data_IF_127344226321
#
_entry.id   IF_127344226321
#
_cell.length_a   1.000
_cell.length_b   1.000
_cell.length_c   1.000
_cell.angle_alpha   90.00
_cell.angle_beta   90.00
_cell.angle_gamma   90.00
#
_symmetry.space_group_name_H-M   'P 1'
#
loop_
_entity.id
_entity.type
_entity.pdbx_description
1 polymer ?
#
# COMPACT_ATOMS: atom_id res chain seq x y z
N UNK A 1 55.63 12.97 17.54
CA UNK A 1 54.59 12.60 17.38
C UNK A 1 55.09 11.11 18.27
N UNK A 2 54.22 10.96 19.26
CA UNK A 2 54.01 10.02 20.76
C UNK A 2 53.61 8.81 19.42
N UNK A 3 54.39 7.60 19.74
CA UNK A 3 53.84 6.29 19.44
C UNK A 3 52.77 5.44 20.54
N UNK A 4 51.82 5.00 19.45
CA UNK A 4 50.72 3.97 20.76
C UNK A 4 51.45 3.55 20.91
N UNK A 5 50.93 3.18 22.88
CA UNK A 5 51.70 2.07 23.06
C UNK A 5 52.04 0.74 22.70
N UNK A 6 50.99 0.25 22.08
CA UNK A 6 50.95 -0.84 21.61
C UNK A 6 52.01 -0.86 20.01
N UNK A 7 52.37 0.04 19.49
CA UNK A 7 53.47 0.18 18.51
C UNK A 7 55.06 0.04 19.15
N UNK A 8 54.60 0.77 20.58
CA UNK A 8 56.15 1.38 20.94
C UNK A 8 56.68 -0.14 21.76
N UNK A 9 55.65 -1.07 22.07
CA UNK A 9 55.68 -2.65 22.19
C UNK A 9 56.28 -3.57 21.48
N UNK A 10 55.80 -3.16 20.31
CA UNK A 10 56.31 -4.22 18.74
C UNK A 10 57.73 -3.78 18.40
N UNK A 11 57.90 -2.42 18.58
CA UNK A 11 59.53 -2.22 18.30
C UNK A 11 60.32 -2.11 19.32
N UNK A 12 60.33 -2.11 20.23
CA UNK A 12 60.54 -2.91 21.28
C UNK A 12 61.36 -4.64 21.29
N UNK A 13 60.07 -5.40 21.27
CA UNK A 13 60.30 -6.61 20.51
C UNK A 13 60.91 -6.82 19.93
N UNK A 14 61.27 -6.13 18.21
CA UNK A 14 61.86 -6.30 17.33
C UNK A 14 63.59 -5.59 17.53
N UNK A 15 63.87 -4.81 18.83
CA UNK A 15 65.03 -4.51 19.31
C UNK A 15 65.41 -5.64 20.34
N UNK A 16 64.70 -6.67 20.77
CA UNK A 16 64.94 -7.26 21.84
C UNK A 16 64.33 -8.94 21.73
N UNK A 17 65.22 -9.43 20.78
CA UNK A 17 64.67 -10.75 20.14
C UNK A 17 64.46 -11.81 21.18
N UNK A 18 65.30 -12.08 22.18
CA UNK A 18 65.89 -12.86 23.44
C UNK A 18 63.84 -12.66 24.72
N UNK A 19 63.73 -11.57 24.34
CA UNK A 19 62.50 -11.02 25.23
C UNK A 19 61.12 -11.59 24.74
N UNK A 20 60.61 -11.91 26.35
CA UNK A 20 59.08 -12.32 25.96
C UNK A 20 57.45 -11.52 25.81
N UNK A 21 57.10 -11.42 24.82
CA UNK A 21 55.79 -10.65 24.69
C UNK A 21 54.88 -10.31 26.32
N UNK A 22 54.88 -10.96 27.00
CA UNK A 22 55.28 -11.14 28.43
C UNK A 22 55.80 -9.61 29.07
N UNK A 23 56.85 -9.48 29.15
CA UNK A 23 57.67 -8.51 28.97
C UNK A 23 57.11 -7.46 28.80
N UNK A 24 57.24 -7.61 27.19
CA UNK A 24 56.88 -6.32 26.79
C UNK A 24 55.60 -5.63 27.15
N UNK A 25 54.64 -6.48 27.27
CA UNK A 25 53.20 -6.41 27.80
C UNK A 25 53.33 -5.32 29.24
N UNK A 26 54.54 -5.35 30.29
CA UNK A 26 54.19 -5.06 31.04
C UNK A 26 54.74 -4.10 31.64
N UNK A 27 55.77 -4.04 30.44
CA UNK A 27 56.91 -2.22 30.51
C UNK A 27 55.72 -1.88 29.95
N UNK A 28 55.21 -1.85 28.97
CA UNK A 28 54.29 -0.79 27.99
C UNK A 28 53.07 -0.55 28.32
N UNK A 29 52.24 -1.66 29.16
CA UNK A 29 51.23 -1.53 30.08
C UNK A 29 49.99 -2.63 28.83
N UNK A 30 50.39 -2.97 27.66
CA UNK A 30 49.74 -3.44 26.98
C UNK A 30 49.19 -4.37 26.90
N UNK A 31 47.85 -5.27 26.28
CA UNK A 31 47.51 -7.18 26.98
C UNK A 31 48.04 -7.66 25.83
N UNK A 32 48.64 -8.54 26.65
CA UNK A 32 49.47 -10.00 25.88
C UNK A 32 48.71 -10.12 24.63
N UNK A 33 47.69 -10.69 24.44
CA UNK A 33 46.55 -10.74 23.67
C UNK A 33 46.80 -10.01 22.35
N UNK A 34 46.83 -8.59 22.84
CA UNK A 34 47.07 -7.63 21.57
C UNK A 34 48.09 -7.66 20.62
N UNK A 35 49.61 -7.52 21.47
CA UNK A 35 50.46 -7.41 21.17
C UNK A 35 51.16 -9.02 20.28
N UNK A 36 50.75 -9.89 20.78
CA UNK A 36 50.72 -11.60 19.98
C UNK A 36 50.11 -11.30 18.86
N UNK A 37 48.61 -10.77 19.06
CA UNK A 37 47.51 -10.73 17.52
C UNK A 37 48.16 -10.00 16.22
N UNK A 38 49.13 -8.39 16.70
CA UNK A 38 49.90 -7.85 15.81
C UNK A 38 51.09 -8.60 14.92
N UNK A 39 51.60 -9.13 15.92
CA UNK A 39 53.01 -10.20 15.59
C UNK A 39 52.83 -10.83 14.60
N UNK A 40 51.56 -11.61 14.85
CA UNK A 40 51.05 -12.97 14.29
C UNK A 40 50.28 -12.21 12.98
N UNK A 41 49.66 -11.25 13.35
CA UNK A 41 49.14 -10.69 11.58
C UNK A 41 50.07 -10.17 11.01
N UNK A 42 51.38 -9.60 11.56
CA UNK A 42 52.64 -9.03 10.90
C UNK A 42 53.52 -10.24 9.78
N UNK A 43 53.51 -11.49 10.52
CA UNK A 43 54.25 -12.50 10.01
C UNK A 43 53.44 -13.21 9.21
N UNK A 44 52.28 -12.82 9.16
CA UNK A 44 51.09 -13.49 8.20
C UNK A 44 51.07 -12.94 6.57
N UNK A 45 51.45 -13.50 5.93
CA UNK A 45 51.81 -13.49 3.86
C UNK A 45 50.53 -12.72 3.62
N UNK A 46 50.74 -11.63 3.05
CA UNK A 46 49.58 -10.46 2.61
C UNK A 46 48.48 -11.41 1.77
N UNK A 47 47.27 -12.54 2.46
CA UNK A 47 46.24 -12.97 1.13
C UNK A 47 45.43 -13.48 2.46
N UNK A 48 44.33 -11.87 2.75
CA UNK A 48 43.12 -12.66 3.01
C UNK A 48 42.37 -12.38 1.37
N UNK A 49 42.36 -13.41 1.25
CA UNK A 49 41.17 -12.95 -0.10
C UNK A 49 40.15 -12.73 1.00
N UNK A 50 38.92 -12.10 0.23
CA UNK A 50 38.00 -11.36 1.06
C UNK A 50 37.09 -12.79 1.41
N UNK A 51 37.12 -12.80 2.58
CA UNK A 51 35.62 -13.81 2.72
C UNK A 51 34.38 -13.27 2.36
N UNK A 52 33.96 -14.72 1.75
CA UNK A 52 32.94 -14.37 0.61
C UNK A 52 31.56 -13.46 1.44
N UNK A 53 31.33 -12.75 0.65
CA UNK A 53 30.05 -11.71 0.83
C UNK A 53 30.27 -10.45 -0.31
N UNK A 54 30.74 -10.81 -1.30
CA UNK A 54 30.42 -10.16 -3.06
C UNK A 54 29.68 -10.41 -3.70
N UNK A 55 28.71 -11.47 -3.55
CA UNK A 55 27.97 -11.49 -4.18
C UNK A 55 26.68 -10.56 -4.55
N UNK A 56 26.77 -9.25 -4.44
CA UNK A 56 26.22 -8.42 -4.34
C UNK A 56 25.45 -7.14 -5.39
N UNK A 57 26.65 -7.46 -6.88
CA UNK A 57 26.46 -6.69 -7.95
C UNK A 57 26.11 -7.72 -8.74
N UNK A 58 25.52 -7.49 -9.81
CA UNK A 58 24.80 -8.09 -10.77
C UNK A 58 26.04 -7.81 -12.03
N UNK A 59 26.52 -9.06 -12.81
CA UNK A 59 27.07 -8.41 -14.12
C UNK A 59 26.63 -7.57 -14.93
N UNK A 60 27.25 -6.67 -15.59
CA UNK A 60 26.84 -5.99 -17.08
C UNK A 60 25.67 -6.77 -17.77
N UNK A 61 25.79 -8.24 -18.09
CA UNK A 61 24.88 -9.35 -18.54
C UNK A 61 23.65 -9.66 -18.20
N UNK A 62 23.87 -9.94 -16.51
CA UNK A 62 22.95 -10.72 -15.91
C UNK A 62 22.18 -9.24 -16.18
N UNK A 63 22.61 -7.95 -15.33
CA UNK A 63 21.89 -6.68 -15.28
C UNK A 63 20.71 -6.39 -16.77
N UNK A 64 21.66 -6.97 -17.69
CA UNK A 64 21.12 -6.91 -19.21
C UNK A 64 20.04 -7.57 -19.49
N UNK A 65 20.01 -8.77 -19.48
CA UNK A 65 19.46 -10.55 -19.66
C UNK A 65 17.81 -9.94 -18.42
N UNK A 66 18.01 -9.14 -16.78
CA UNK A 66 16.78 -8.96 -16.42
C UNK A 66 16.24 -7.62 -16.47
N UNK A 67 16.78 -6.61 -17.35
CA UNK A 67 16.09 -5.73 -17.76
C UNK A 67 15.29 -6.03 -18.98
N UNK A 68 15.64 -6.94 -20.02
CA UNK A 68 14.97 -7.62 -20.96
C UNK A 68 13.85 -8.46 -20.64
N UNK A 69 14.09 -9.24 -19.51
CA UNK A 69 13.14 -10.23 -18.97
C UNK A 69 11.83 -9.45 -17.86
N UNK A 70 12.15 -8.36 -17.59
CA UNK A 70 11.19 -7.08 -16.88
C UNK A 70 10.56 -6.83 -18.12
N UNK A 71 10.78 -6.15 -19.18
CA UNK A 71 10.32 -5.64 -20.31
C UNK A 71 9.65 -6.44 -20.85
N UNK A 72 9.86 -7.91 -20.66
CA UNK A 72 9.13 -8.73 -21.43
C UNK A 72 7.55 -9.25 -20.44
N UNK A 73 8.15 -8.74 -18.97
CA UNK A 73 7.01 -9.88 -18.45
C UNK A 73 5.91 -8.60 -18.63
N UNK A 74 6.39 -7.19 -18.58
CA UNK A 74 5.30 -6.16 -18.77
C UNK A 74 4.72 -6.05 -19.68
N UNK A 75 4.87 -6.64 -21.20
CA UNK A 75 3.94 -6.30 -22.14
C UNK A 75 3.23 -7.74 -22.19
N UNK A 76 3.39 -8.72 -21.15
CA UNK A 76 2.62 -9.83 -21.01
C UNK A 76 1.53 -9.48 -19.63
N UNK A 77 1.84 -7.99 -19.84
CA UNK A 77 0.85 -7.78 -18.35
C UNK A 77 1.03 -7.99 -16.94
N UNK A 78 2.20 -9.44 -16.58
CA UNK A 78 2.43 -9.35 -15.89
C UNK A 78 3.80 -8.66 -15.09
N UNK A 79 3.78 -8.32 -13.80
CA UNK A 79 4.61 -7.03 -13.10
C UNK A 79 5.63 -8.11 -12.16
N UNK A 80 6.76 -7.46 -12.04
CA UNK A 80 7.96 -8.00 -11.63
C UNK A 80 7.91 -7.55 -9.93
N UNK A 81 7.84 -8.45 -9.24
CA UNK A 81 7.60 -8.07 -7.83
C UNK A 81 9.38 -7.60 -7.30
N UNK A 82 8.76 -6.51 -6.31
CA UNK A 82 10.27 -6.43 -5.61
C UNK A 82 11.13 -7.26 -5.19
N UNK A 83 10.70 -8.49 -5.07
CA UNK A 83 11.28 -9.45 -3.98
C UNK A 83 11.72 -10.35 -5.48
N UNK A 84 11.45 -10.33 -6.52
CA UNK A 84 12.10 -10.96 -7.75
C UNK A 84 13.18 -10.08 -8.20
N UNK A 85 13.07 -8.76 -8.43
CA UNK A 85 14.16 -8.12 -8.33
C UNK A 85 15.33 -7.60 -7.03
N UNK A 86 15.86 -8.88 -6.71
CA UNK A 86 16.21 -8.60 -5.63
C UNK A 86 17.51 -7.50 -5.17
N UNK A 87 17.14 -6.40 -4.50
CA UNK A 87 17.97 -5.11 -4.17
C UNK A 87 18.81 -4.78 -5.33
N UNK A 88 18.49 -4.56 -6.49
CA UNK A 88 19.30 -3.99 -7.74
C UNK A 88 18.80 -2.78 -7.53
N UNK A 89 19.59 -2.08 -6.95
CA UNK A 89 19.56 -0.52 -6.73
C UNK A 89 20.30 -0.07 -8.26
N UNK A 90 20.79 -0.40 -8.88
CA UNK A 90 21.37 -0.60 -9.71
C UNK A 90 20.48 0.01 -11.46
N UNK A 91 19.26 -0.77 -11.64
CA UNK A 91 17.74 -0.93 -11.93
C UNK A 91 17.45 0.02 -12.05
N UNK A 92 17.54 1.00 -10.62
CA UNK A 92 16.44 2.10 -10.66
C UNK A 92 16.81 3.60 -11.80
N UNK A 93 17.87 3.14 -11.74
CA UNK A 93 17.62 3.97 -13.34
C UNK A 93 16.65 4.47 -14.52
N UNK A 94 16.66 2.74 -14.37
CA UNK A 94 16.17 2.67 -15.71
C UNK A 94 14.47 2.49 -15.62
N UNK A 95 14.45 1.53 -14.10
CA UNK A 95 12.83 0.87 -13.97
C UNK A 95 12.27 1.89 -12.89
N UNK A 96 10.81 2.38 -12.66
CA UNK A 96 10.41 2.65 -11.13
C UNK A 96 9.41 1.73 -10.87
N UNK A 97 9.07 1.40 -9.53
CA UNK A 97 7.78 0.93 -8.90
C UNK A 97 6.82 1.16 -9.18
N UNK A 98 5.50 1.10 -9.89
CA UNK A 98 4.46 1.32 -10.06
C UNK A 98 3.32 0.65 -9.03
N UNK A 99 2.67 1.48 -7.97
CA UNK A 99 1.21 0.61 -7.39
C UNK A 99 0.41 0.04 -8.64
N UNK A 100 0.28 -0.99 -8.99
CA UNK A 100 -0.65 -1.35 -9.61
C UNK A 100 -2.18 -1.35 -9.20
N UNK A 101 -3.05 -0.72 -9.72
CA UNK A 101 -4.55 -1.34 -9.48
C UNK A 101 -5.37 -2.27 -10.38
N UNK A 102 -5.59 -3.47 -8.96
CA UNK A 102 -6.04 -4.25 -9.67
C UNK A 102 -7.41 -3.79 -10.02
N UNK A 103 -7.54 -4.65 -11.45
CA UNK A 103 -8.53 -4.45 -12.50
C UNK A 103 -8.85 -5.77 -12.39
N UNK A 104 -10.30 -6.43 -12.03
CA UNK A 104 -11.06 -7.61 -11.95
C UNK A 104 -10.69 -8.27 -13.81
N UNK A 105 -10.05 -9.27 -13.86
CA UNK A 105 -10.25 -9.85 -14.89
C UNK A 105 -11.17 -9.94 -15.98
N UNK A 106 -12.46 -9.97 -15.43
CA UNK A 106 -13.76 -9.56 -16.32
C UNK A 106 -13.80 -8.71 -16.72
N UNK A 107 -13.37 -7.05 -16.21
CA UNK A 107 -13.91 -5.84 -16.60
C UNK A 107 -13.08 -5.67 -17.80
N UNK A 108 -11.47 -5.94 -17.59
CA UNK A 108 -10.82 -6.11 -19.20
C UNK A 108 -10.75 -7.02 -19.70
N UNK A 109 -11.54 -8.03 -19.67
CA UNK A 109 -12.15 -9.14 -20.88
C UNK A 109 -13.53 -8.29 -21.48
N UNK A 110 -14.26 -7.52 -21.10
CA UNK A 110 -15.34 -6.52 -21.54
C UNK A 110 -15.03 -5.85 -22.28
N UNK A 111 -13.73 -5.10 -21.65
CA UNK A 111 -13.43 -3.73 -22.42
C UNK A 111 -12.80 -4.12 -23.77
N UNK A 112 -13.15 -4.79 -24.88
CA UNK A 112 -12.67 -4.71 -25.93
C UNK A 112 -12.89 -3.36 -26.81
N UNK A 113 -12.05 -2.71 -27.27
CA UNK A 113 -11.77 -1.25 -27.74
C UNK A 113 -12.81 -1.30 -29.03
N UNK A 114 -12.93 -1.95 -29.85
CA UNK A 114 -13.53 -1.87 -31.11
C UNK A 114 -14.76 -2.17 -30.77
N UNK A 115 -15.51 -2.95 -29.58
CA UNK A 115 -16.97 -3.30 -29.24
C UNK A 115 -17.77 -1.83 -28.75
N UNK A 116 -16.26 -1.07 -28.00
CA UNK A 116 -16.83 -0.25 -27.17
C UNK A 116 -17.00 1.10 -28.22
N UNK A 117 -15.92 1.00 -29.14
CA UNK A 117 -16.26 2.02 -29.70
C UNK A 117 -17.69 1.87 -30.81
N UNK A 118 -17.86 0.74 -31.26
CA UNK A 118 -19.07 0.61 -31.72
C UNK A 118 -20.12 0.79 -31.33
N UNK A 119 -20.36 0.50 -30.01
CA UNK A 119 -21.73 0.76 -28.86
C UNK A 119 -21.62 2.29 -28.98
N UNK A 120 -20.86 2.91 -28.72
CA UNK A 120 -21.03 4.45 -28.79
C UNK A 120 -21.30 5.17 -30.04
N UNK A 121 -21.07 5.04 -31.37
CA UNK A 121 -21.46 5.28 -32.83
C UNK A 121 -22.73 4.60 -32.69
N UNK A 122 -23.48 3.57 -32.61
CA UNK A 122 -24.94 3.56 -32.36
C UNK A 122 -25.32 3.65 -31.35
N UNK A 123 -25.46 4.80 -29.75
CA UNK A 123 -25.75 5.33 -29.11
C UNK A 123 -25.84 6.74 -29.65
N UNK A 124 -24.71 6.78 -29.88
CA UNK A 124 -24.83 8.58 -30.57
C UNK A 124 -25.79 8.90 -31.48
N UNK A 125 -25.80 7.70 -32.10
CA UNK A 125 -27.04 7.85 -33.73
C UNK A 125 -27.92 7.82 -33.32
N UNK A 126 -28.38 7.28 -32.56
CA UNK A 126 -29.69 6.67 -31.73
C UNK A 126 -30.25 8.00 -31.17
N UNK A 127 -29.49 8.70 -29.93
CA UNK A 127 -29.90 9.84 -29.69
C UNK A 127 -30.15 10.84 -30.64
N UNK A 128 -29.54 11.04 -32.29
CA UNK A 128 -29.40 12.17 -32.81
C UNK A 128 -31.02 11.33 -33.60
N UNK A 129 -31.20 10.58 -33.68
CA UNK A 129 -32.33 9.94 -34.82
C UNK A 129 -33.58 10.40 -34.10
N UNK A 130 -33.39 10.02 -32.59
CA UNK A 130 -34.74 10.47 -31.41
C UNK A 130 -35.02 11.33 -30.89
N UNK A 131 -34.22 12.29 -31.19
CA UNK A 131 -33.42 13.78 -30.70
C UNK A 131 -34.14 13.71 -29.04
N UNK A 132 -33.52 12.62 -28.36
CA UNK A 132 -33.63 12.48 -26.84
C UNK A 132 -32.86 13.43 -26.38
N UNK A 133 -33.10 14.43 -25.67
CA UNK A 133 -32.72 15.69 -24.87
C UNK A 133 -31.53 15.19 -23.49
N UNK A 134 -30.56 15.79 -23.52
CA UNK A 134 -29.36 15.30 -22.57
C UNK A 134 -30.02 15.38 -21.17
N UNK A 135 -30.73 16.08 -20.37
CA UNK A 135 -31.29 16.45 -19.61
C UNK A 135 -32.19 15.00 -19.38
N UNK A 136 -32.42 14.38 -20.29
CA UNK A 136 -33.48 13.34 -20.08
C UNK A 136 -32.10 11.61 -20.04
N UNK A 137 -31.09 11.93 -19.91
CA UNK A 137 -30.63 10.67 -20.18
C UNK A 137 -29.41 11.36 -18.77
N UNK A 138 -30.14 9.67 -17.65
CA UNK A 138 -29.65 9.86 -16.75
C UNK A 138 -28.63 8.48 -16.40
N UNK A 139 -27.59 8.89 -15.76
CA UNK A 139 -26.94 7.70 -14.90
C UNK A 139 -27.07 7.62 -13.53
N UNK A 140 -27.05 6.05 -13.30
CA UNK A 140 -27.45 5.89 -12.26
C UNK A 140 -26.42 4.76 -11.28
N UNK A 141 -25.82 4.90 -9.89
CA UNK A 141 -24.98 4.31 -9.45
C UNK A 141 -25.21 4.07 -8.42
N UNK A 142 -24.84 2.22 -8.02
CA UNK A 142 -24.84 2.25 -6.08
C UNK A 142 -23.80 1.91 -5.87
N UNK A 143 -23.50 2.26 -5.05
CA UNK A 143 -22.27 1.87 -3.77
C UNK A 143 -22.60 1.53 -2.36
N UNK A 144 -22.29 0.44 -2.28
CA UNK A 144 -22.56 -0.56 -0.71
C UNK A 144 -21.16 -0.40 0.20
N UNK A 145 -21.76 0.20 1.23
CA UNK A 145 -20.51 0.08 2.29
C UNK A 145 -21.11 -0.78 3.69
N UNK A 146 -20.21 -1.31 4.52
CA UNK A 146 -20.57 -2.39 5.61
C UNK A 146 -20.06 -1.48 6.56
N UNK A 147 -20.92 -1.30 7.74
CA UNK A 147 -20.89 -0.90 8.88
C UNK A 147 -20.00 -1.23 10.01
N UNK A 148 -19.21 -1.02 10.57
CA UNK A 148 -18.34 -1.80 11.24
C UNK A 148 -16.82 -2.48 10.97
N UNK A 149 -16.31 -2.00 9.64
CA UNK A 149 -15.28 -3.56 8.91
C UNK A 149 -14.95 -1.91 8.15
N UNK A 150 -13.61 -1.33 9.47
CA UNK A 150 -12.59 -0.53 8.83
C UNK A 150 -11.89 -0.92 7.23
N UNK A 151 -11.85 -1.04 6.49
CA UNK A 151 -11.56 -1.05 5.43
C UNK A 151 -10.92 0.06 4.72
N UNK A 152 -9.07 0.58 5.43
CA UNK A 152 -8.70 1.19 5.29
C UNK A 152 -9.10 2.82 4.52
N UNK A 153 -10.72 3.48 4.97
CA UNK A 153 -11.07 3.87 4.49
C UNK A 153 -10.88 5.33 4.99
N UNK A 154 -10.77 6.65 4.62
CA UNK A 154 -11.50 8.04 4.89
C UNK A 154 -12.81 7.70 5.54
N UNK A 155 -12.42 8.18 6.73
CA UNK A 155 -13.93 8.27 7.87
C UNK A 155 -13.99 9.62 8.03
N UNK A 156 -15.11 10.59 7.65
CA UNK A 156 -15.54 11.65 8.47
C UNK A 156 -16.10 11.67 9.59
N UNK A 157 -14.79 12.20 10.63
CA UNK A 157 -15.28 12.72 12.12
C UNK A 157 -15.56 13.92 12.76
N UNK A 158 -16.26 14.13 13.72
CA UNK A 158 -16.62 15.28 14.07
C UNK A 158 -14.92 16.31 14.48
N UNK A 159 -14.76 17.47 13.77
CA UNK A 159 -13.65 17.81 14.38
C UNK A 159 -13.11 17.85 15.94
N UNK A 160 -13.52 17.87 16.59
CA UNK A 160 -13.48 17.53 17.98
C UNK A 160 -13.25 16.37 18.61
N UNK A 161 -13.34 15.45 17.98
CA UNK A 161 -12.72 14.02 17.89
C UNK A 161 -11.41 13.88 17.79
N UNK A 162 -10.80 13.54 19.04
CA UNK A 162 -9.24 13.17 18.99
C UNK A 162 -8.54 11.69 18.59
N UNK A 163 -9.56 10.93 18.66
CA UNK A 163 -9.81 9.35 18.59
C UNK A 163 -10.64 8.30 18.61
N UNK A 164 -10.48 7.47 17.50
CA UNK A 164 -12.52 6.93 17.15
C UNK A 164 -11.49 5.47 17.25
N UNK A 165 -11.86 4.76 18.35
CA UNK A 165 -11.70 3.42 18.51
C UNK A 165 -12.87 2.47 18.15
N UNK A 166 -13.33 1.73 17.15
CA UNK A 166 -13.53 1.21 16.72
C UNK A 166 -13.63 -0.19 17.20
N UNK A 167 -14.22 -1.14 18.13
CA UNK A 167 -14.89 -2.29 18.39
C UNK A 167 -15.50 -2.39 17.36
N UNK A 168 -14.63 -3.53 16.89
CA UNK A 168 -15.38 -4.58 15.66
C UNK A 168 -16.58 -4.72 15.63
N UNK A 169 -17.75 -4.64 15.52
CA UNK A 169 -19.17 -4.92 15.84
C UNK A 169 -19.41 -6.59 15.67
N UNK A 170 -20.00 -7.30 15.95
CA UNK A 170 -20.20 -8.85 15.18
C UNK A 170 -21.41 -8.00 14.06
N UNK A 171 -22.14 -7.82 14.14
CA UNK A 171 -22.91 -6.85 13.23
C UNK A 171 -22.60 -5.86 12.43
N UNK A 172 -22.09 -6.55 10.92
CA UNK A 172 -22.18 -6.17 10.11
C UNK A 172 -23.08 -5.54 9.17
N UNK A 173 -23.74 -4.35 9.10
CA UNK A 173 -24.71 -4.36 8.44
C UNK A 173 -24.37 -3.89 7.17
N UNK A 174 -24.81 -4.27 5.89
CA UNK A 174 -24.54 -3.30 4.55
C UNK A 174 -25.45 -2.17 4.88
N UNK A 175 -25.14 -1.35 4.24
CA UNK A 175 -26.16 0.26 3.43
C UNK A 175 -26.02 0.33 2.14
N UNK A 176 -26.63 0.34 1.09
CA UNK A 176 -26.57 0.79 0.13
C UNK A 176 -27.64 2.18 -0.33
N UNK A 177 -25.87 3.07 -1.07
CA UNK A 177 -26.59 4.54 -1.42
C UNK A 177 -26.61 3.96 -3.08
N UNK A 178 -27.89 4.78 -3.68
CA UNK A 178 -28.18 4.99 -5.20
C UNK A 178 -28.52 6.40 -5.24
N UNK A 179 -27.16 6.41 -6.25
CA UNK A 179 -27.43 8.11 -6.71
C UNK A 179 -27.93 8.26 -8.10
N UNK A 180 -28.47 8.97 -8.34
CA UNK A 180 -28.38 9.40 -9.71
C UNK A 180 -28.65 10.87 -10.24
N UNK A 181 -27.89 11.45 -11.41
CA UNK A 181 -27.39 12.51 -11.88
C UNK A 181 -27.64 12.10 -13.99
N UNK A 182 -28.39 13.06 -14.37
CA UNK A 182 -28.59 13.00 -15.10
C UNK A 182 -27.16 13.85 -16.20
N UNK A 183 -27.06 13.66 -17.28
CA UNK A 183 -26.31 14.14 -18.47
C UNK A 183 -26.37 15.78 -18.56
N UNK A 184 -27.13 16.58 -18.11
CA UNK A 184 -27.34 17.92 -17.56
C UNK A 184 -27.04 18.54 -16.46
N UNK A 185 -26.40 17.57 -15.59
CA UNK A 185 -26.35 18.00 -14.27
C UNK A 185 -27.29 18.22 -13.15
N UNK A 186 -28.51 17.78 -13.41
CA UNK A 186 -29.77 17.73 -12.52
C UNK A 186 -29.40 16.11 -11.43
N UNK A 187 -29.87 16.51 -10.31
CA UNK A 187 -29.14 15.41 -9.13
C UNK A 187 -30.95 14.80 -8.47
N UNK A 188 -30.61 13.99 -8.83
CA UNK A 188 -31.68 12.91 -7.41
C UNK A 188 -31.36 12.87 -6.01
N UNK A 189 -32.35 13.30 -5.06
CA UNK A 189 -31.64 12.86 -4.15
C UNK A 189 -31.45 11.52 -3.15
N UNK A 190 -30.44 10.87 -3.28
CA UNK A 190 -29.88 9.69 -2.91
C UNK A 190 -30.70 8.91 -1.95
N UNK A 191 -31.20 7.28 -2.53
CA UNK A 191 -31.85 6.91 -1.89
C UNK A 191 -30.82 5.81 -0.85
N UNK A 192 -31.25 6.18 0.02
CA UNK A 192 -30.56 5.26 1.18
C UNK A 192 -31.70 3.61 1.20
N UNK A 193 -30.95 2.30 1.32
CA UNK A 193 -31.37 1.16 1.48
C UNK A 193 -30.63 0.52 2.47
N UNK A 194 -31.51 0.06 3.74
CA UNK A 194 -31.43 0.19 4.73
C UNK A 194 -31.75 -1.41 5.46
N UNK A 195 -31.46 -2.11 5.67
CA UNK A 195 -31.83 -3.20 6.42
C UNK A 195 -32.73 -2.72 7.57
N UNK A 196 -34.23 -3.34 7.85
CA UNK A 196 -35.00 -2.94 9.05
C UNK A 196 -35.08 -3.05 10.33
N UNK A 197 -34.41 -4.00 10.61
CA UNK A 197 -33.87 -4.45 12.11
C UNK A 197 -32.83 -3.80 12.26
N UNK A 198 -32.21 -2.47 11.93
CA UNK A 198 -30.72 -2.09 12.30
C UNK A 198 -31.09 -0.80 13.52
N UNK A 199 -30.12 -1.34 14.20
CA UNK A 199 -29.72 0.16 14.83
C UNK A 199 -29.66 1.83 13.79
N UNK A 200 -29.15 1.75 13.16
CA UNK A 200 -29.13 2.61 12.03
C UNK A 200 -29.97 2.99 11.40
N UNK A 201 -31.11 2.30 11.04
CA UNK A 201 -32.41 2.40 10.39
C UNK A 201 -33.42 3.40 11.55
N UNK A 202 -33.59 2.72 13.22
CA UNK A 202 -33.94 3.67 13.96
C UNK A 202 -33.46 5.12 14.00
N UNK A 203 -32.13 5.50 14.23
CA UNK A 203 -31.55 6.25 14.19
C UNK A 203 -31.32 7.17 12.89
N UNK A 204 -31.26 7.05 12.48
CA UNK A 204 -31.87 7.77 10.91
C UNK A 204 -32.65 8.67 10.73
N UNK A 205 -34.00 7.37 10.75
CA UNK A 205 -35.73 7.95 10.96
C UNK A 205 -35.06 9.07 12.06
N UNK A 206 -35.33 8.65 13.09
CA UNK A 206 -34.87 9.96 14.02
C UNK A 206 -34.54 10.86 13.81
N UNK A 207 -33.26 11.24 12.78
CA UNK A 207 -32.34 12.26 12.94
C UNK A 207 -33.56 13.37 11.33
N UNK A 208 -33.81 12.32 10.69
CA UNK A 208 -35.00 12.68 9.62
C UNK A 208 -36.26 13.15 9.78
N UNK A 209 -36.86 12.56 10.78
CA UNK A 209 -38.22 13.20 11.44
C UNK A 209 -38.13 14.47 12.77
N UNK A 210 -36.40 14.72 12.77
CA UNK A 210 -36.27 16.41 13.31
C UNK A 210 -35.82 17.26 12.79
N UNK A 211 -35.63 16.72 11.02
CA UNK A 211 -35.20 18.03 10.42
C UNK A 211 -36.73 18.38 9.75
N UNK A 212 -37.47 18.22 10.01
CA UNK A 212 -39.05 18.81 8.87
C UNK A 212 -39.27 20.02 10.20
N UNK A 213 -39.24 20.85 9.08
CA UNK A 213 -39.94 22.43 9.11
C UNK A 213 -41.30 22.57 9.08
N UNK A 214 -42.02 22.54 10.12
CA UNK A 214 -43.60 22.81 9.78
C UNK A 214 -44.34 21.56 9.78
N UNK A 215 -45.41 21.50 11.68
CA UNK A 215 -46.41 20.96 11.46
C UNK A 215 -47.42 21.42 10.64
N UNK A 216 -48.13 20.98 9.72
CA UNK A 216 -49.57 21.12 9.49
C UNK A 216 -50.08 19.28 9.95
N UNK A 217 -50.76 19.60 10.81
CA UNK A 217 -51.58 18.20 11.08
C UNK A 217 -52.23 17.80 9.84
N UNK A 218 -52.42 16.93 9.26
CA UNK A 218 -52.88 15.77 8.38
C UNK A 218 -52.09 14.87 7.18
N UNK A 219 -51.84 14.11 8.26
CA UNK A 219 -51.83 12.56 7.22
C UNK A 219 -51.05 11.88 7.74
N UNK A 220 -51.06 11.02 9.01
CA UNK A 220 -50.31 10.07 9.61
C UNK A 220 -50.45 8.85 8.39
N UNK A 221 -49.28 8.88 8.01
CA UNK A 221 -48.96 7.70 7.41
C UNK A 221 -48.69 6.40 8.49
N UNK A 222 -49.91 5.41 8.63
CA UNK A 222 -49.76 4.68 9.53
C UNK A 222 -49.13 3.29 8.75
N UNK A 223 -47.49 3.08 8.97
CA UNK A 223 -47.33 1.75 8.93
C UNK A 223 -46.98 1.04 9.92
N UNK A 224 -48.13 -0.03 9.80
CA UNK A 224 -49.16 -1.00 10.72
C UNK A 224 -47.88 -1.62 10.61
N UNK A 225 -46.44 -1.77 11.44
CA UNK A 225 -45.65 -3.26 11.80
C UNK A 225 -47.19 -4.14 12.77
N UNK A 226 -47.12 -5.09 11.46
CA UNK A 226 -47.75 -6.96 12.70
C UNK A 226 -46.58 -6.82 13.36
N UNK A 227 -46.33 -7.44 13.85
CA UNK A 227 -45.02 -8.57 14.42
C UNK A 227 -45.17 -9.53 13.96
N UNK A 228 -44.41 -9.91 13.26
CA UNK A 228 -43.75 -11.76 12.70
C UNK A 228 -43.42 -12.24 14.18
N UNK A 229 -44.87 -13.33 14.37
CA UNK A 229 -44.32 -14.04 15.62
C UNK A 229 -43.61 -15.27 14.90
N UNK A 230 -42.96 -16.79 15.09
CA UNK A 230 -42.31 -17.79 14.58
C UNK A 230 -43.05 -18.73 14.05
#
# INVERSE_FOLDING_TARGET
MEGTPLFDACEWLAANPSETVSTASRIFKVPQSTTRSKITRAAQPARKLPHGGQNRVLSTGQTEALKTWITEQYHLGLGANRHMIYRANELKADFHFITTKPIAQQRTKAQQEPTVIKWFKKYTAMIRERSINPMSIWNMDETGFRVGIPGGERILVPRAAKNLYTTSPENRTSITIIEAVSAGGQKIPPVLVIPACSTVATALHRAYSSTRPGKSQGSTARFSCEPYEP
#
